data_IF_002660379953
#
_entry.id   IF_002660379953
#
_cell.length_a   1.000
_cell.length_b   1.000
_cell.length_c   1.000
_cell.angle_alpha   90.00
_cell.angle_beta   90.00
_cell.angle_gamma   90.00
#
_symmetry.space_group_name_H-M   'P 1'
#
loop_
_entity.id
_entity.type
_entity.pdbx_description
1 polymer ?
#
# COMPACT_ATOMS: atom_id res chain seq x y z
N UNK A 1 -21.33 -8.18 21.49
CA UNK A 1 -21.59 -6.76 21.13
C UNK A 1 -20.85 -5.69 21.67
N UNK A 2 -19.97 -5.13 20.82
CA UNK A 2 -18.95 -3.90 20.92
C UNK A 2 -20.09 -2.64 21.64
N UNK A 3 -19.59 -1.99 22.15
CA UNK A 3 -20.43 -0.94 23.06
C UNK A 3 -20.28 0.10 22.40
N UNK A 4 -20.32 0.16 21.05
CA UNK A 4 -19.37 1.06 19.80
C UNK A 4 -19.29 2.89 20.49
N UNK A 5 -18.37 2.82 21.43
CA UNK A 5 -18.15 3.96 22.20
C UNK A 5 -16.85 4.76 21.60
N UNK A 6 -16.75 4.21 19.89
CA UNK A 6 -15.67 4.87 19.47
C UNK A 6 -15.75 6.09 18.79
N UNK A 7 -15.02 7.39 19.49
CA UNK A 7 -15.16 9.04 19.63
C UNK A 7 -16.12 9.67 20.31
N UNK A 8 -16.82 8.26 21.17
CA UNK A 8 -17.72 9.49 21.77
C UNK A 8 -17.22 10.13 22.80
N UNK A 9 -15.99 10.40 23.33
CA UNK A 9 -15.72 11.42 24.30
C UNK A 9 -14.98 12.63 23.25
N UNK A 10 -14.41 11.90 22.04
CA UNK A 10 -14.26 13.72 21.37
C UNK A 10 -14.57 13.57 20.78
N UNK A 11 -15.90 13.47 20.43
CA UNK A 11 -17.34 14.03 20.39
C UNK A 11 -17.79 15.21 20.75
N UNK A 12 -18.35 14.93 22.40
CA UNK A 12 -17.97 15.96 23.27
C UNK A 12 -17.13 17.13 23.57
N UNK A 13 -15.88 16.80 22.50
CA UNK A 13 -15.24 18.29 23.27
C UNK A 13 -15.52 19.56 21.92
N UNK A 14 -16.34 19.30 20.85
CA UNK A 14 -16.77 19.99 19.85
C UNK A 14 -17.84 20.73 20.81
N UNK A 15 -18.82 20.23 21.46
CA UNK A 15 -19.69 20.73 22.71
C UNK A 15 -19.13 21.71 23.15
N UNK A 16 -18.36 21.08 24.46
CA UNK A 16 -17.85 22.01 25.58
C UNK A 16 -17.06 23.12 25.04
N UNK A 17 -17.14 24.92 25.66
CA UNK A 17 -15.98 25.92 25.64
C UNK A 17 -14.38 25.61 25.39
N UNK A 18 -14.19 24.65 26.30
CA UNK A 18 -13.07 24.19 26.57
C UNK A 18 -12.23 23.52 25.81
N UNK A 19 -13.45 22.70 25.21
CA UNK A 19 -12.49 21.52 23.90
C UNK A 19 -12.86 22.28 22.73
N UNK A 20 -13.48 23.31 22.47
CA UNK A 20 -13.00 24.35 21.01
C UNK A 20 -11.66 24.83 21.50
N UNK A 21 -11.62 25.37 22.62
CA UNK A 21 -10.42 25.94 22.88
C UNK A 21 -8.81 25.38 22.50
N UNK A 22 -8.94 24.28 22.71
CA UNK A 22 -8.31 22.96 22.31
C UNK A 22 -7.66 22.71 21.30
N UNK A 23 -9.03 22.63 20.38
CA UNK A 23 -9.21 22.24 19.15
C UNK A 23 -8.11 23.60 18.32
N UNK A 24 -9.01 24.77 18.42
CA UNK A 24 -8.56 25.80 18.12
C UNK A 24 -7.06 26.22 18.25
N UNK A 25 -6.20 25.52 19.81
CA UNK A 25 -4.85 25.50 19.82
C UNK A 25 -4.47 24.47 19.57
N UNK A 26 -4.53 23.21 19.07
CA UNK A 26 -4.28 22.27 17.95
C UNK A 26 -4.27 23.00 16.79
N UNK A 27 -5.16 23.49 16.01
CA UNK A 27 -5.46 23.96 14.64
C UNK A 27 -4.06 25.45 14.34
N UNK A 28 -3.55 26.14 15.81
CA UNK A 28 -2.39 27.12 15.69
C UNK A 28 -1.07 26.45 15.64
N UNK A 29 -0.93 25.36 16.66
CA UNK A 29 0.52 24.41 16.43
C UNK A 29 0.58 23.71 15.65
N UNK A 30 -0.51 23.44 14.67
CA UNK A 30 -0.14 22.78 13.00
C UNK A 30 0.32 24.27 12.15
N UNK A 31 -0.24 25.32 12.22
CA UNK A 31 -0.28 26.26 11.48
C UNK A 31 1.69 26.45 11.02
N UNK A 32 1.97 26.48 12.64
CA UNK A 32 3.29 26.70 12.99
C UNK A 32 4.70 26.02 12.92
N UNK A 33 4.37 24.97 13.07
CA UNK A 33 5.32 23.68 13.13
C UNK A 33 5.29 22.82 11.80
N UNK A 34 4.19 22.53 11.35
CA UNK A 34 3.79 21.49 10.53
C UNK A 34 4.34 22.15 9.00
N UNK A 35 5.14 21.01 8.30
CA UNK A 35 5.24 21.06 6.85
C UNK A 35 4.37 20.75 5.94
N UNK A 36 4.16 19.23 6.53
CA UNK A 36 2.77 19.01 5.61
C UNK A 36 1.73 18.50 6.38
N UNK A 37 0.90 18.50 5.58
CA UNK A 37 -0.92 18.63 6.07
C UNK A 37 -1.46 17.19 5.41
N UNK A 38 -2.02 16.20 6.41
CA UNK A 38 -2.95 15.49 5.75
C UNK A 38 -3.87 15.37 6.15
N UNK A 39 -4.72 14.84 5.58
CA UNK A 39 -6.07 14.65 6.15
C UNK A 39 -6.79 13.28 5.81
N UNK A 40 -7.49 12.95 6.68
CA UNK A 40 -8.13 11.80 7.03
C UNK A 40 -9.55 12.08 6.44
N UNK A 41 -9.14 10.95 5.55
CA UNK A 41 -10.66 10.47 3.79
C UNK A 41 -10.94 9.37 4.56
N UNK A 42 -12.53 9.27 4.36
CA UNK A 42 -13.03 7.87 4.62
C UNK A 42 -13.93 7.55 3.26
N UNK A 43 -14.07 6.12 3.04
CA UNK A 43 -15.40 5.98 1.77
C UNK A 43 -16.75 5.93 2.34
N UNK A 44 -17.49 6.14 1.33
CA UNK A 44 -18.71 5.93 1.86
C UNK A 44 -19.31 4.43 0.98
N UNK A 45 -18.65 3.49 1.78
CA UNK A 45 -18.79 1.78 1.26
C UNK A 45 -20.60 1.22 0.91
N UNK A 46 -21.18 1.65 2.24
CA UNK A 46 -22.46 1.71 2.35
C UNK A 46 -23.43 1.94 1.40
N UNK A 47 -22.88 2.84 0.43
CA UNK A 47 -24.08 3.88 -0.38
C UNK A 47 -23.84 2.69 -1.66
N UNK A 48 -22.62 1.98 -1.82
CA UNK A 48 -22.45 0.82 -2.93
C UNK A 48 -23.32 -0.20 -2.84
N UNK A 49 -24.07 -0.72 -3.78
CA UNK A 49 -24.76 -1.79 -3.92
C UNK A 49 -24.29 -3.23 -4.11
N UNK A 50 -23.98 -4.12 -3.93
CA UNK A 50 -23.78 -5.12 -3.78
C UNK A 50 -22.40 -5.84 -3.37
N UNK A 51 -21.98 -4.88 -2.50
CA UNK A 51 -20.39 -4.89 -1.60
C UNK A 51 -21.31 -5.43 -0.34
N UNK A 52 -20.60 -6.79 0.06
CA UNK A 52 -21.07 -7.02 1.58
C UNK A 52 -20.71 -6.27 2.65
N UNK A 53 -19.27 -5.72 2.37
CA UNK A 53 -18.11 -4.98 3.49
C UNK A 53 -18.83 -3.92 3.41
N UNK A 54 -19.33 -3.59 5.49
CA UNK A 54 -20.02 -2.34 5.75
C UNK A 54 -18.71 -1.47 6.37
N UNK A 55 -17.45 -1.97 6.65
CA UNK A 55 -16.53 -1.07 7.08
C UNK A 55 -16.13 -0.28 6.31
N UNK A 56 -15.79 0.94 6.38
CA UNK A 56 -15.59 2.20 5.45
C UNK A 56 -13.83 2.01 5.10
N UNK A 57 -13.08 2.03 4.40
CA UNK A 57 -11.83 2.56 4.22
C UNK A 57 -11.07 4.07 4.69
N UNK A 58 -10.49 3.95 5.57
CA UNK A 58 -9.89 5.06 6.10
C UNK A 58 -8.47 5.24 5.48
N UNK A 59 -8.02 6.12 4.63
CA UNK A 59 -6.94 6.49 3.98
C UNK A 59 -6.44 8.24 4.30
N UNK A 60 -5.09 8.55 4.14
CA UNK A 60 -4.63 9.91 4.51
C UNK A 60 -4.01 10.30 3.38
N UNK A 61 -4.89 11.62 3.15
CA UNK A 61 -4.73 12.18 1.86
C UNK A 61 -3.90 13.56 1.94
N UNK A 62 -2.81 13.54 1.72
CA UNK A 62 -2.07 14.98 0.95
C UNK A 62 -2.60 16.08 0.81
N UNK A 63 -2.52 17.43 1.42
CA UNK A 63 -3.35 18.54 1.13
C UNK A 63 -1.94 19.19 0.28
N UNK A 64 -2.03 19.53 -1.21
CA UNK A 64 -0.93 20.21 -1.81
C UNK A 64 -1.34 21.73 -1.95
N UNK A 65 -0.33 22.16 -2.26
CA UNK A 65 -0.46 23.63 -3.20
C UNK A 65 -0.66 24.79 -1.57
N UNK A 66 -0.06 26.26 -2.13
CA UNK A 66 -0.35 27.32 -0.86
C UNK A 66 0.44 26.98 0.47
N UNK A 67 0.45 28.04 0.74
CA UNK A 67 0.90 27.98 2.34
C UNK A 67 0.48 27.52 3.29
N UNK A 68 1.12 26.61 4.39
CA UNK A 68 0.67 25.69 5.78
C UNK A 68 -0.44 26.23 6.09
N UNK A 69 -0.60 27.60 6.80
CA UNK A 69 -1.54 27.95 6.99
C UNK A 69 -2.91 27.84 6.39
N UNK A 70 -2.45 28.09 4.81
CA UNK A 70 -3.86 28.15 4.31
C UNK A 70 -4.21 26.91 3.96
N UNK A 71 -3.18 25.47 3.80
CA UNK A 71 -3.86 24.26 3.49
C UNK A 71 -4.47 24.29 4.76
N UNK A 72 -4.14 24.30 6.43
CA UNK A 72 -5.30 24.22 7.83
C UNK A 72 -6.71 24.55 7.48
N UNK A 73 -6.60 25.50 6.92
CA UNK A 73 -7.78 26.45 6.75
C UNK A 73 -8.49 25.59 5.55
N UNK A 74 -7.89 25.42 4.17
CA UNK A 74 -8.68 24.78 3.40
C UNK A 74 -9.21 23.22 4.31
N UNK A 75 -8.20 22.45 4.68
CA UNK A 75 -8.48 21.51 5.29
C UNK A 75 -9.43 21.44 6.17
N UNK A 76 -9.86 22.41 7.04
CA UNK A 76 -11.17 22.45 8.37
C UNK A 76 -12.46 22.97 7.36
N UNK A 77 -12.05 23.90 6.63
CA UNK A 77 -13.41 24.27 5.65
C UNK A 77 -14.32 22.75 5.00
N UNK A 78 -13.60 21.99 4.54
CA UNK A 78 -13.92 20.49 4.07
C UNK A 78 -14.26 19.46 5.28
N UNK A 79 -14.48 19.69 6.53
CA UNK A 79 -15.20 19.37 7.49
C UNK A 79 -16.63 18.68 7.49
N UNK A 80 -17.34 17.47 7.51
CA UNK A 80 -18.33 17.05 7.37
C UNK A 80 -19.13 17.34 5.87
N UNK A 81 -18.25 17.78 4.89
CA UNK A 81 -18.61 17.98 3.31
C UNK A 81 -17.61 16.58 2.68
N UNK A 82 -19.18 16.32 1.63
CA UNK A 82 -18.75 15.48 0.79
C UNK A 82 -17.60 16.08 -0.27
N UNK A 83 -16.73 15.16 -1.21
CA UNK A 83 -15.92 15.78 -1.62
C UNK A 83 -16.02 14.46 -3.26
N UNK A 84 -16.55 15.26 -4.17
CA UNK A 84 -17.00 14.64 -5.50
C UNK A 84 -15.49 13.57 -5.82
N UNK A 85 -15.37 13.52 -6.37
CA UNK A 85 -14.23 12.47 -7.29
C UNK A 85 -13.55 13.50 -8.96
N UNK A 86 -14.67 14.54 -9.24
CA UNK A 86 -14.39 15.39 -10.15
C UNK A 86 -13.30 16.57 -9.89
N UNK A 87 -13.96 17.30 -8.21
CA UNK A 87 -13.28 18.04 -7.60
C UNK A 87 -11.70 17.91 -7.62
N UNK A 88 -11.54 16.54 -7.51
CA UNK A 88 -10.00 16.05 -7.37
C UNK A 88 -9.11 16.05 -8.59
N UNK A 89 -9.62 15.13 -9.62
CA UNK A 89 -9.19 14.80 -10.80
C UNK A 89 -9.96 15.83 -11.89
N UNK A 90 -8.50 15.91 -12.84
CA UNK A 90 -9.30 16.68 -13.83
C UNK A 90 -9.42 15.78 -15.05
N UNK A 91 -10.09 15.38 -16.29
CA UNK A 91 -10.19 14.68 -16.90
C UNK A 91 -8.80 15.20 -18.06
N UNK A 92 -8.48 13.82 -18.60
CA UNK A 92 -7.20 13.74 -19.24
C UNK A 92 -5.78 13.95 -18.54
N UNK A 93 -5.97 14.03 -17.49
CA UNK A 93 -5.07 13.75 -16.57
C UNK A 93 -4.37 12.44 -16.42
N UNK A 94 -3.16 12.79 -16.26
CA UNK A 94 -2.11 10.85 -16.04
C UNK A 94 -2.38 10.72 -14.46
N UNK A 95 -2.77 9.93 -14.11
CA UNK A 95 -3.45 9.64 -12.68
C UNK A 95 -2.41 8.04 -12.57
N UNK A 96 -2.06 7.99 -11.42
CA UNK A 96 -1.16 6.23 -10.97
C UNK A 96 -2.65 6.11 -10.15
N UNK A 97 -2.65 4.47 -10.54
CA UNK A 97 -3.43 3.61 -9.54
C UNK A 97 -2.68 2.34 -8.70
N UNK A 98 -2.68 2.57 -7.35
CA UNK A 98 -2.07 2.10 -6.81
C UNK A 98 -3.40 0.83 -5.92
N UNK A 99 -3.26 -0.31 -6.12
CA UNK A 99 -4.01 -1.68 -5.72
C UNK A 99 -3.23 -2.74 -5.36
N UNK A 100 -4.01 -3.60 -4.62
CA UNK A 100 -3.38 -5.03 -4.20
C UNK A 100 -4.01 -5.65 -5.55
N UNK A 101 -3.02 -6.64 -5.77
CA UNK A 101 -3.30 -7.12 -7.04
C UNK A 101 -4.26 -8.96 -6.40
N UNK A 102 -4.72 -9.57 -7.64
CA UNK A 102 -5.68 -10.68 -7.09
C UNK A 102 -4.45 -11.66 -6.21
N UNK A 103 -4.35 -12.10 -5.57
CA UNK A 103 -3.85 -13.18 -4.14
C UNK A 103 -4.39 -14.73 -5.18
N UNK A 104 -3.43 -15.45 -5.65
CA UNK A 104 -2.77 -16.44 -6.41
C UNK A 104 -2.74 -17.61 -6.22
N UNK A 105 -2.32 -17.68 -4.67
CA UNK A 105 -1.97 -18.59 -3.30
C UNK A 105 -0.30 -18.87 -3.64
N UNK A 106 -0.06 -20.58 -3.83
CA UNK A 106 1.22 -20.98 -3.76
C UNK A 106 1.11 -21.25 -5.28
N UNK A 107 2.03 -20.32 -6.35
CA UNK A 107 2.31 -20.66 -7.63
C UNK A 107 3.74 -21.57 -7.63
N UNK A 108 3.78 -22.37 -8.75
CA UNK A 108 4.79 -22.62 -8.95
C UNK A 108 5.65 -21.85 -9.78
N UNK A 109 7.12 -22.73 -10.30
CA UNK A 109 8.42 -21.34 -10.63
C UNK A 109 7.69 -21.12 -12.12
N UNK A 110 7.43 -21.77 -12.92
CA UNK A 110 7.00 -21.29 -13.96
C UNK A 110 5.59 -20.23 -14.22
N UNK A 111 4.76 -20.14 -13.45
CA UNK A 111 3.59 -19.05 -13.43
C UNK A 111 3.76 -18.19 -12.89
N UNK A 112 4.89 -17.80 -11.62
CA UNK A 112 5.39 -17.07 -10.46
C UNK A 112 6.52 -15.97 -11.02
N UNK A 113 7.48 -16.76 -12.02
CA UNK A 113 8.81 -16.40 -12.23
C UNK A 113 8.85 -16.04 -13.98
N UNK A 114 7.97 -17.18 -14.25
CA UNK A 114 7.82 -16.93 -15.96
C UNK A 114 8.71 -18.06 -16.71
N UNK A 115 9.45 -18.78 -15.64
CA UNK A 115 10.63 -19.73 -16.25
C UNK A 115 9.92 -20.68 -17.51
N UNK A 116 10.76 -20.93 -18.45
CA UNK A 116 10.24 -21.77 -19.46
C UNK A 116 10.40 -23.21 -19.19
N UNK A 117 9.10 -23.79 -19.27
CA UNK A 117 8.95 -25.09 -19.11
C UNK A 117 9.54 -26.13 -20.14
N UNK A 118 10.33 -26.45 -19.50
CA UNK A 118 11.47 -27.75 -20.20
C UNK A 118 10.21 -28.58 -20.98
N UNK A 119 10.57 -29.03 -22.36
CA UNK A 119 10.05 -30.35 -22.61
C UNK A 119 10.07 -31.22 -22.46
N UNK A 120 9.32 -32.74 -21.90
CA UNK A 120 10.00 -33.53 -21.45
C UNK A 120 10.22 -34.47 -22.24
N UNK A 121 11.28 -35.08 -22.49
CA UNK A 121 11.58 -36.72 -22.94
C UNK A 121 11.27 -37.59 -22.11
N UNK A 122 9.98 -38.46 -21.48
CA UNK A 122 9.85 -39.53 -21.37
C UNK A 122 9.91 -39.58 -19.83
N UNK A 123 8.87 -39.99 -19.33
CA UNK A 123 8.57 -41.06 -18.07
C UNK A 123 9.23 -40.92 -16.39
N UNK A 124 8.51 -40.51 -15.37
CA UNK A 124 8.36 -41.10 -14.64
C UNK A 124 9.32 -40.47 -13.33
N UNK A 125 9.27 -39.36 -12.93
CA UNK A 125 9.64 -39.18 -11.81
C UNK A 125 9.04 -37.81 -11.60
N UNK A 126 8.77 -37.92 -10.00
CA UNK A 126 7.43 -36.69 -9.23
C UNK A 126 8.29 -35.22 -9.79
N UNK A 127 7.53 -34.21 -10.21
CA UNK A 127 7.50 -33.14 -10.56
C UNK A 127 8.12 -31.76 -9.20
N UNK A 128 8.92 -32.08 -8.86
CA UNK A 128 9.25 -30.59 -7.91
C UNK A 128 11.27 -30.86 -7.51
N UNK A 129 12.04 -29.92 -8.27
CA UNK A 129 12.84 -29.38 -7.61
C UNK A 129 13.56 -28.27 -8.79
N UNK A 130 13.79 -26.90 -8.32
CA UNK A 130 14.84 -26.26 -9.14
C UNK A 130 16.18 -27.36 -8.56
N UNK A 131 16.80 -27.24 -9.84
CA UNK A 131 18.08 -27.45 -10.02
C UNK A 131 18.69 -26.28 -10.53
N UNK A 132 19.64 -26.36 -9.35
CA UNK A 132 20.98 -25.07 -9.00
C UNK A 132 20.25 -24.55 -7.66
N UNK A 133 20.10 -24.52 -6.53
CA UNK A 133 20.42 -23.34 -5.63
C UNK A 133 20.86 -24.16 -4.65
N UNK A 134 22.66 -24.19 -4.51
CA UNK A 134 23.10 -24.65 -3.61
C UNK A 134 24.59 -25.29 -4.31
N UNK A 135 25.42 -24.66 -4.50
CA UNK A 135 26.37 -25.36 -4.80
C UNK A 135 27.82 -25.23 -2.97
N UNK A 136 27.47 -26.38 -2.59
CA UNK A 136 28.30 -26.79 -1.33
C UNK A 136 30.12 -26.28 -1.74
N UNK A 137 30.19 -25.48 -1.13
CA UNK A 137 31.83 -25.06 -1.19
C UNK A 137 32.48 -25.42 -0.35
N UNK A 138 33.07 -27.02 -0.36
CA UNK A 138 33.70 -27.57 0.42
C UNK A 138 34.76 -29.19 -0.34
N UNK A 139 34.61 -28.41 -1.56
CA UNK A 139 36.02 -30.28 -1.31
C UNK A 139 36.96 -29.34 -2.24
N UNK A 140 37.70 -29.34 -1.92
CA UNK A 140 39.38 -29.10 -2.58
C UNK A 140 39.79 -30.58 -2.85
N UNK A 141 41.08 -30.42 -3.55
CA UNK A 141 41.36 -31.68 -4.31
C UNK A 141 41.26 -32.92 -4.96
N UNK A 142 40.07 -32.47 -5.90
CA UNK A 142 40.79 -33.41 -6.69
C UNK A 142 40.56 -33.37 -8.18
N UNK A 143 41.53 -32.19 -9.35
CA UNK A 143 41.36 -32.03 -10.42
C UNK A 143 41.72 -33.62 -11.15
N UNK A 144 41.18 -33.90 -12.31
CA UNK A 144 42.00 -34.14 -13.63
C UNK A 144 40.57 -34.61 -14.47
N UNK A 145 40.82 -33.77 -15.46
CA UNK A 145 40.27 -34.57 -16.98
C UNK A 145 39.01 -34.71 -17.22
N UNK A 146 37.72 -33.54 -17.95
CA UNK A 146 37.67 -33.82 -19.29
C UNK A 146 36.76 -31.93 -19.91
N UNK A 147 37.29 -31.30 -20.86
CA UNK A 147 36.56 -30.86 -21.85
C UNK A 147 35.66 -29.65 -21.70
N UNK A 148 35.64 -28.67 -21.83
CA UNK A 148 35.25 -27.67 -21.70
C UNK A 148 33.83 -26.96 -21.74
N UNK A 149 33.49 -26.14 -20.70
CA UNK A 149 33.29 -24.77 -21.06
C UNK A 149 32.96 -23.67 -20.42
N UNK A 150 33.15 -22.49 -20.74
CA UNK A 150 33.48 -21.70 -19.61
C UNK A 150 31.81 -20.67 -19.34
N UNK A 151 31.86 -20.29 -17.93
CA UNK A 151 30.82 -20.12 -17.02
C UNK A 151 31.36 -18.32 -16.71
N UNK A 152 30.69 -17.45 -17.41
CA UNK A 152 30.84 -16.42 -16.58
C UNK A 152 30.17 -15.84 -15.90
N UNK A 153 29.84 -15.67 -14.61
CA UNK A 153 28.85 -14.61 -13.66
C UNK A 153 29.83 -13.84 -12.98
N UNK A 154 29.15 -12.27 -13.37
CA UNK A 154 29.34 -11.22 -12.42
C UNK A 154 28.53 -11.14 -11.56
N UNK A 155 29.47 -10.61 -10.18
CA UNK A 155 28.57 -10.18 -9.02
C UNK A 155 28.38 -9.00 -9.06
N UNK A 156 26.90 -8.70 -8.47
CA UNK A 156 26.86 -7.68 -7.46
C UNK A 156 25.69 -7.81 -6.30
#
# INVERSE_FOLDING_TARGET
>A
MSKKKAFAKYSKKYETDDGKKDINAQLEKMKKYCSVIRVLAHTWIRKMKGLKQKKAHLMEIQVSGGDVARKVDYAYGFFEKQIPSDAIFQKDEMIDIIGVTEGKGYEGVVTRWGCDSHVRLIAGLERWLVLVLGIQLGCHSLLLGLGRMAIIIVLS
#
